data_IF_256305145276
#
_entry.id   IF_256305145276
#
_cell.length_a   1.000
_cell.length_b   1.000
_cell.length_c   1.000
_cell.angle_alpha   90.00
_cell.angle_beta   90.00
_cell.angle_gamma   90.00
#
_symmetry.space_group_name_H-M   'P 1'
#
loop_
_entity.id
_entity.type
_entity.pdbx_description
1 polymer ?
#
# COMPACT_ATOMS: atom_id res chain seq x y z
N UNK A 1 -7.24 25.97 4.67
CA UNK A 1 -5.45 26.12 3.68
C UNK A 1 -4.54 25.30 4.54
N UNK A 2 -4.84 24.91 5.46
CA UNK A 2 -3.57 24.08 6.53
C UNK A 2 -3.91 23.19 7.07
N UNK A 3 -4.95 22.43 5.99
CA UNK A 3 -4.96 20.87 6.84
C UNK A 3 -4.16 20.09 5.17
N UNK A 4 -3.68 20.56 4.38
CA UNK A 4 -2.83 19.86 3.39
C UNK A 4 -1.45 19.23 4.04
N UNK A 5 -0.62 19.97 4.64
CA UNK A 5 0.55 19.67 5.42
C UNK A 5 0.45 18.76 6.63
N UNK A 6 -0.90 19.03 7.53
CA UNK A 6 -1.65 17.88 8.53
C UNK A 6 -2.05 16.42 7.85
N UNK A 7 -2.17 16.55 6.53
CA UNK A 7 -2.33 15.12 6.02
C UNK A 7 -0.82 14.74 5.38
N UNK A 8 0.07 15.19 5.12
CA UNK A 8 1.35 14.43 5.04
C UNK A 8 2.19 14.81 6.06
N UNK A 9 1.77 15.06 7.27
CA UNK A 9 2.60 15.14 8.47
C UNK A 9 2.08 13.91 9.32
N UNK A 10 0.74 13.71 8.79
CA UNK A 10 -0.04 12.19 9.48
C UNK A 10 0.40 11.01 8.57
N UNK A 11 1.00 11.23 7.49
CA UNK A 11 1.22 10.15 6.92
C UNK A 11 2.95 9.87 6.66
N UNK A 12 3.56 10.76 7.45
CA UNK A 12 5.26 10.08 8.22
C UNK A 12 5.30 8.44 8.91
N UNK A 13 5.92 8.58 8.24
CA UNK A 13 6.09 6.74 8.74
C UNK A 13 5.12 5.84 8.59
N UNK A 14 4.65 6.14 7.40
CA UNK A 14 3.14 4.97 6.94
C UNK A 14 3.56 3.78 6.89
N UNK A 15 4.29 3.06 6.37
CA UNK A 15 4.93 1.62 6.37
C UNK A 15 4.68 1.06 8.05
N UNK A 16 5.50 1.61 8.83
CA UNK A 16 5.51 1.41 9.85
C UNK A 16 4.30 1.36 11.37
N UNK A 17 3.41 2.76 10.57
CA UNK A 17 2.16 2.45 11.08
C UNK A 17 1.17 1.56 10.92
N UNK A 18 1.61 1.11 9.31
CA UNK A 18 0.65 0.41 8.71
C UNK A 18 0.60 -1.18 9.61
N UNK A 19 2.08 -1.66 9.85
CA UNK A 19 2.47 -2.26 10.39
C UNK A 19 2.10 -2.81 11.95
N UNK A 20 2.24 -1.70 12.86
CA UNK A 20 2.21 -1.33 14.37
C UNK A 20 0.17 -1.46 14.39
N UNK A 21 -0.71 -0.97 13.95
CA UNK A 21 -1.76 -0.52 14.09
C UNK A 21 -2.57 -0.85 13.17
N UNK A 22 -2.60 -1.73 11.58
CA UNK A 22 -3.47 -2.12 10.61
C UNK A 22 -3.08 -3.12 10.52
N UNK A 23 -2.29 -4.02 10.48
CA UNK A 23 -1.51 -5.36 10.22
C UNK A 23 -2.67 -6.15 11.58
N UNK A 24 -2.50 -5.85 12.61
CA UNK A 24 -2.57 -6.72 13.32
C UNK A 24 -4.22 -7.58 13.17
N UNK A 25 -5.00 -6.49 12.93
CA UNK A 25 -6.24 -6.26 12.99
C UNK A 25 -6.48 -6.36 11.30
N UNK A 26 -5.75 -6.54 10.10
CA UNK A 26 -5.65 -7.32 9.16
C UNK A 26 -5.49 -8.89 8.81
N UNK A 27 -4.93 -9.62 9.77
CA UNK A 27 -4.67 -10.88 10.53
C UNK A 27 -5.32 -11.47 11.08
N UNK A 28 -5.73 -10.51 12.04
CA UNK A 28 -7.00 -11.27 13.59
C UNK A 28 -8.48 -11.61 12.25
N UNK A 29 -8.42 -10.23 11.74
CA UNK A 29 -10.04 -10.49 11.28
C UNK A 29 -10.05 -12.05 9.85
N UNK A 30 -8.92 -12.33 9.22
CA UNK A 30 -8.83 -13.20 8.08
C UNK A 30 -8.42 -14.58 8.94
N UNK A 31 -7.71 -14.70 10.18
CA UNK A 31 -7.72 -15.80 11.31
C UNK A 31 -9.37 -16.09 11.90
N UNK A 32 -10.38 -14.80 11.86
CA UNK A 32 -11.58 -14.93 12.37
C UNK A 32 -12.34 -15.51 11.76
N UNK A 33 -12.67 -14.95 10.22
CA UNK A 33 -13.69 -15.15 9.38
C UNK A 33 -13.14 -16.19 8.07
N UNK A 34 -12.05 -16.28 8.12
CA UNK A 34 -11.39 -16.80 6.98
C UNK A 34 -11.35 -16.31 5.71
N UNK A 35 -11.69 -14.80 5.74
CA UNK A 35 -11.80 -13.90 4.43
C UNK A 35 -10.80 -12.82 4.70
N UNK A 36 -10.60 -12.12 3.37
CA UNK A 36 -9.83 -10.79 3.65
C UNK A 36 -10.53 -9.34 3.82
N UNK A 37 -10.30 -8.84 4.96
CA UNK A 37 -11.01 -7.93 5.07
C UNK A 37 -11.23 -6.73 4.07
N UNK A 38 -11.87 -6.52 3.31
CA UNK A 38 -12.12 -5.50 1.97
C UNK A 38 -11.24 -4.23 2.72
N UNK A 39 -10.96 -3.34 3.49
CA UNK A 39 -10.80 -1.90 3.59
C UNK A 39 -9.75 -2.22 4.03
N UNK A 40 -9.03 -2.95 4.89
CA UNK A 40 -8.36 -3.29 5.47
C UNK A 40 -6.86 -3.49 4.08
N UNK A 41 -7.40 -4.22 3.62
CA UNK A 41 -6.51 -5.06 2.08
C UNK A 41 -6.39 -3.47 0.99
N UNK A 42 -7.75 -2.62 0.96
CA UNK A 42 -7.32 -1.57 0.41
C UNK A 42 -6.25 -1.03 1.05
N UNK A 43 -6.36 -0.26 2.25
CA UNK A 43 -5.63 0.39 2.69
C UNK A 43 -4.24 0.09 2.76
N UNK A 44 -4.06 -1.15 2.59
CA UNK A 44 -2.30 -1.42 2.17
C UNK A 44 -2.32 -1.10 0.85
N UNK A 45 -3.03 -1.46 -0.29
CA UNK A 45 -2.64 -1.19 -1.77
C UNK A 45 -2.84 0.46 -1.79
N UNK A 46 -3.29 1.31 -0.91
CA UNK A 46 -3.57 2.62 -1.27
C UNK A 46 -2.09 3.18 -0.21
N UNK A 47 -1.70 2.58 0.36
CA UNK A 47 -0.36 2.64 1.18
C UNK A 47 0.84 2.50 -0.15
N UNK A 48 0.53 1.43 -1.02
CA UNK A 48 1.75 0.96 -2.00
C UNK A 48 1.65 2.03 -2.92
N UNK A 49 -0.16 2.41 -3.42
CA UNK A 49 -0.17 3.26 -4.50
C UNK A 49 0.56 5.06 -3.69
N UNK A 50 0.32 5.65 -2.37
CA UNK A 50 0.70 6.64 -1.65
C UNK A 50 2.25 6.44 -1.95
N UNK A 51 3.05 5.66 -1.71
CA UNK A 51 4.50 5.58 -2.15
C UNK A 51 5.20 6.29 -3.33
N UNK A 52 3.88 6.26 -4.81
CA UNK A 52 4.76 6.52 -5.79
C UNK A 52 4.44 8.52 -5.99
N UNK A 53 4.20 8.88 -4.80
CA UNK A 53 4.73 10.27 -4.40
C UNK A 53 3.88 11.22 -5.74
N UNK A 54 2.42 10.68 -6.08
CA UNK A 54 1.93 11.24 -6.79
C UNK A 54 0.60 11.42 -7.36
N UNK A 55 -0.01 12.23 -7.33
CA UNK A 55 -1.42 12.40 -7.31
C UNK A 55 -1.89 13.19 -8.38
N UNK A 56 -2.96 12.83 -9.20
CA UNK A 56 -3.48 13.98 -10.35
C UNK A 56 -2.08 14.54 -11.04
N UNK A 57 -1.70 13.92 -11.26
CA UNK A 57 -0.09 14.45 -11.79
C UNK A 57 1.08 15.59 -11.16
N UNK A 58 0.43 15.83 -10.07
CA UNK A 58 1.23 16.18 -8.93
C UNK A 58 2.21 15.14 -8.01
N UNK A 59 2.80 15.60 -8.01
CA UNK A 59 4.38 15.37 -7.06
C UNK A 59 3.88 15.74 -5.83
N UNK A 60 4.03 15.11 -4.76
CA UNK A 60 4.30 15.46 -3.34
C UNK A 60 5.56 14.83 -2.26
N UNK A 61 5.85 15.24 -1.26
CA UNK A 61 6.77 14.68 -1.07
C UNK A 61 6.44 13.68 -0.20
N UNK A 62 7.21 12.93 -0.05
CA UNK A 62 7.09 11.32 1.12
C UNK A 62 7.95 11.54 2.30
N UNK A 63 7.68 11.16 3.36
CA UNK A 63 8.21 11.34 4.32
C UNK A 63 8.74 9.69 5.01
N UNK A 64 9.61 9.11 5.42
CA UNK A 64 9.37 7.95 6.03
C UNK A 64 11.29 7.48 5.98
N UNK A 65 11.46 5.91 6.48
CA UNK A 65 12.51 6.08 6.26
C UNK A 65 13.34 5.64 5.20
N UNK A 66 14.53 5.93 4.88
CA UNK A 66 15.49 6.16 3.63
C UNK A 66 15.31 4.46 2.80
N UNK A 67 14.96 3.50 3.51
CA UNK A 67 15.08 1.97 2.67
C UNK A 67 13.43 1.84 2.07
N UNK A 68 12.44 2.55 2.59
CA UNK A 68 11.49 2.43 1.99
C UNK A 68 10.94 3.49 0.89
N UNK A 69 11.53 4.56 0.89
CA UNK A 69 11.85 5.79 -0.36
C UNK A 69 12.53 4.93 -1.28
N UNK A 70 13.22 4.34 -1.16
CA UNK A 70 14.35 4.19 -1.86
C UNK A 70 13.76 2.78 -2.77
N UNK A 71 13.23 1.47 -2.09
CA UNK A 71 12.29 0.74 -2.43
C UNK A 71 11.26 1.17 -3.69
N UNK A 72 10.34 1.66 -2.76
CA UNK A 72 9.43 2.20 -3.72
C UNK A 72 9.74 3.05 -4.88
N UNK A 73 10.73 4.12 -4.67
CA UNK A 73 11.47 4.49 -5.92
C UNK A 73 11.89 3.54 -7.18
N UNK A 74 12.37 2.73 -6.50
CA UNK A 74 12.57 1.53 -8.00
C UNK A 74 11.88 0.82 -8.24
N UNK A 75 10.87 0.09 -7.42
CA UNK A 75 9.57 -0.40 -7.39
C UNK A 75 8.51 0.27 -8.49
N UNK A 76 8.35 1.58 -8.14
CA UNK A 76 7.70 2.34 -8.97
C UNK A 76 8.55 2.85 -10.56
N UNK A 77 9.43 2.94 -10.64
CA UNK A 77 10.67 2.97 -11.81
C UNK A 77 10.88 1.52 -12.78
N UNK A 78 10.56 0.39 -12.36
CA UNK A 78 10.28 -0.77 -12.73
C UNK A 78 9.01 -1.04 -13.43
N UNK A 79 8.00 -0.32 -12.65
CA UNK A 79 6.57 -0.94 -13.00
C UNK A 79 6.33 0.23 -14.29
N UNK A 80 6.72 1.87 -14.31
CA UNK A 80 6.98 2.92 -15.05
C UNK A 80 7.72 1.79 -16.57
N UNK A 81 8.15 1.21 -16.51
CA UNK A 81 9.11 0.90 -17.83
C UNK A 81 8.95 -0.62 -18.30
N UNK A 82 6.93 -0.86 -17.38
CA UNK A 82 6.54 -2.23 -17.66
C UNK A 82 6.63 -3.16 -17.62
N UNK A 83 7.33 -3.85 -15.94
CA UNK A 83 6.93 -4.82 -15.39
C UNK A 83 5.92 -4.41 -14.76
N UNK A 84 5.15 -5.60 -13.74
CA UNK A 84 3.63 -5.59 -13.41
C UNK A 84 4.06 -4.92 -12.52
N UNK A 85 2.33 -4.48 -11.90
CA UNK A 85 2.22 -4.06 -10.49
C UNK A 85 2.11 -4.92 -9.32
N UNK A 86 1.66 -6.02 -9.73
CA UNK A 86 2.07 -7.42 -9.43
C UNK A 86 3.15 -7.71 -8.60
N UNK A 87 4.37 -7.40 -9.50
CA UNK A 87 5.87 -7.69 -8.83
C UNK A 87 5.88 -6.50 -8.22
N UNK A 88 5.59 -5.06 -8.03
CA UNK A 88 5.70 -4.58 -6.92
C UNK A 88 5.13 -5.24 -5.40
N UNK A 89 3.58 -5.66 -5.66
CA UNK A 89 3.14 -5.70 -4.40
C UNK A 89 3.49 -6.89 -3.99
N UNK A 90 3.85 -8.22 -4.64
CA UNK A 90 5.01 -8.87 -4.16
C UNK A 90 5.99 -8.54 -3.19
N UNK A 91 6.95 -7.80 -3.57
CA UNK A 91 8.20 -7.43 -3.04
C UNK A 91 8.17 -6.69 -1.88
N UNK A 92 7.05 -5.86 -1.78
CA UNK A 92 6.51 -5.38 -0.43
C UNK A 92 6.01 -6.37 0.64
N UNK A 93 5.08 -6.83 0.22
CA UNK A 93 4.31 -7.90 1.05
C UNK A 93 5.35 -8.99 1.27
N UNK A 94 6.44 -9.26 0.67
CA UNK A 94 7.28 -10.84 1.20
C UNK A 94 8.26 -10.58 2.28
N UNK A 95 8.73 -8.77 2.52
CA UNK A 95 9.24 -8.13 3.38
C UNK A 95 8.95 -8.67 4.98
N UNK A 96 9.74 -9.98 5.60
CA UNK A 96 9.23 -10.54 6.67
C UNK A 96 10.19 -9.62 7.57
N UNK A 97 11.17 -9.65 7.59
CA UNK A 97 11.94 -8.60 8.55
C UNK A 97 11.33 -7.12 8.76
N UNK A 98 10.13 -6.21 7.98
CA UNK A 98 9.28 -5.60 8.21
C UNK A 98 8.32 -6.04 8.62
N UNK A 99 7.46 -6.90 8.01
CA UNK A 99 6.11 -7.28 8.45
C UNK A 99 6.56 -8.17 10.31
N UNK A 100 7.24 -9.02 10.11
CA UNK A 100 7.27 -9.95 11.05
C UNK A 100 6.93 -11.38 10.61
N UNK A 101 6.15 -11.79 9.46
CA UNK A 101 5.83 -12.68 8.55
C UNK A 101 5.60 -12.38 7.15
N UNK A 102 5.94 -13.36 6.17
CA UNK A 102 5.60 -13.11 4.78
C UNK A 102 4.39 -13.32 4.16
N UNK A 103 3.88 -11.84 4.01
CA UNK A 103 2.19 -11.67 3.57
C UNK A 103 2.03 -12.36 2.70
N UNK A 104 2.96 -12.78 1.57
CA UNK A 104 2.41 -13.47 0.61
C UNK A 104 1.81 -14.74 0.60
N UNK A 105 2.56 -15.32 2.11
CA UNK A 105 1.86 -16.26 2.29
C UNK A 105 0.32 -16.67 2.36
N UNK A 106 -0.47 -15.35 3.00
CA UNK A 106 -1.66 -15.67 3.07
C UNK A 106 -2.47 -15.82 1.53
N UNK A 107 -3.30 -16.60 1.25
CA UNK A 107 -4.11 -16.95 0.33
C UNK A 107 -4.62 -15.94 -0.79
N UNK A 108 -4.46 -15.30 -2.13
CA UNK A 108 -4.95 -14.38 -2.24
C UNK A 108 -4.90 -13.32 -1.72
N UNK A 109 -3.87 -12.59 -0.67
CA UNK A 109 -3.63 -11.37 -0.06
C UNK A 109 -3.40 -10.51 -1.80
N UNK A 110 -1.79 -10.91 -1.93
CA UNK A 110 -1.05 -10.01 -2.95
C UNK A 110 -2.43 -10.17 -4.40
N UNK A 111 -3.19 -10.65 -4.72
CA UNK A 111 -3.89 -10.42 -5.78
C UNK A 111 -5.11 -9.91 -5.76
N UNK A 112 -5.38 -9.73 -4.41
CA UNK A 112 -6.59 -8.72 -3.78
C UNK A 112 -5.88 -7.17 -3.87
N UNK A 113 -4.68 -7.06 -2.98
CA UNK A 113 -3.78 -6.08 -3.22
C UNK A 113 -3.63 -5.62 -4.54
N UNK A 114 -2.93 -6.41 -5.26
CA UNK A 114 -2.88 -6.32 -6.93
C UNK A 114 -4.16 -5.57 -7.39
N UNK A 115 -5.11 -5.74 -7.31
CA UNK A 115 -6.21 -5.20 -7.84
C UNK A 115 -6.94 -3.98 -7.23
N UNK A 116 -6.82 -4.31 -6.43
CA UNK A 116 -7.39 -3.09 -5.69
C UNK A 116 -5.80 -1.57 -5.98
N UNK A 117 -4.46 -1.72 -6.18
CA UNK A 117 -3.88 -1.12 -6.77
C UNK A 117 -4.10 -0.60 -7.83
N UNK A 118 -4.59 -1.79 -8.66
CA UNK A 118 -4.88 -0.91 -10.12
C UNK A 118 -5.99 -0.27 -10.39
N UNK A 119 -7.07 -0.67 -9.78
CA UNK A 119 -8.44 0.53 -9.23
C UNK A 119 -8.25 1.23 -8.98
N UNK A 120 -7.48 1.75 -8.11
CA UNK A 120 -7.06 3.41 -7.26
C UNK A 120 -5.93 3.93 -8.42
N UNK A 121 -5.20 3.10 -9.57
CA UNK A 121 -4.42 3.77 -10.36
C UNK A 121 -5.48 4.32 -11.55
N UNK A 122 -6.19 3.31 -12.04
CA UNK A 122 -7.42 3.73 -12.96
C UNK A 122 -8.39 4.73 -12.89
N UNK A 123 -9.00 4.77 -11.92
CA UNK A 123 -10.16 5.39 -11.13
C UNK A 123 -9.82 6.55 -10.47
N UNK A 124 -8.61 6.13 -9.78
CA UNK A 124 -8.41 6.94 -8.93
C UNK A 124 -9.03 6.72 -7.44
N UNK A 125 -8.56 7.32 -6.54
CA UNK A 125 -9.04 6.94 -5.14
C UNK A 125 -10.04 6.76 -4.87
N UNK A 126 -10.94 7.82 -4.57
CA UNK A 126 -12.25 8.16 -4.69
C UNK A 126 -12.97 7.15 -5.23
N UNK A 127 -13.50 6.98 -6.45
CA UNK A 127 -13.54 5.72 -6.90
C UNK A 127 -13.71 4.41 -6.75
N UNK A 128 -12.57 4.05 -6.75
CA UNK A 128 -12.36 2.56 -6.24
C UNK A 128 -12.61 2.60 -4.94
N UNK A 129 -12.42 3.60 -4.01
CA UNK A 129 -13.53 3.17 -2.48
C UNK A 129 -15.00 3.23 -2.71
N UNK A 130 -15.56 3.68 -3.51
CA UNK A 130 -16.44 3.86 -4.04
C UNK A 130 -17.66 2.72 -4.02
N UNK A 131 -16.45 1.25 -4.91
CA UNK A 131 -16.22 0.29 -5.50
C UNK A 131 -15.97 -0.97 -4.26
N UNK A 132 -15.53 -0.78 -3.04
CA UNK A 132 -15.29 -1.85 -2.03
C UNK A 132 -17.06 -2.23 -1.84
#
# INVERSE_FOLDING_TARGET
PYIRHQLLAIALNGMTKFRTRILPQLLTTIRQHGALPPRLTFALAALIAFYRGQRDGQVYPLQDDDVWLTRFSQGWKQVANGSPLHGLVLEVLQDNAHWGEDLTAIPGLSDQVTRYLEMILRSGMREALARL
#
